data_IF_175398352865
#
_entry.id   IF_175398352865
#
_cell.length_a   1.000
_cell.length_b   1.000
_cell.length_c   1.000
_cell.angle_alpha   90.00
_cell.angle_beta   90.00
_cell.angle_gamma   90.00
#
_symmetry.space_group_name_H-M   'P 1'
#
loop_
_entity.id
_entity.type
_entity.pdbx_description
1 polymer ?
#
# COMPACT_ATOMS: atom_id res chain seq x y z
N UNK A 1 28.50 -14.63 2.26
CA UNK A 1 27.35 -15.34 2.13
C UNK A 1 27.21 -15.53 0.47
N UNK A 2 26.86 -17.04 0.29
CA UNK A 2 26.60 -17.61 -0.87
C UNK A 2 25.47 -17.21 -1.54
N UNK A 3 26.47 -16.97 -3.11
CA UNK A 3 25.13 -16.31 -3.91
C UNK A 3 23.82 -16.49 -4.07
N UNK A 4 22.72 -15.83 -3.73
CA UNK A 4 21.40 -15.62 -3.79
C UNK A 4 20.79 -16.16 -4.97
N UNK A 5 19.86 -16.76 -5.03
CA UNK A 5 19.70 -17.09 -6.29
C UNK A 5 18.86 -15.53 -6.97
N UNK A 6 18.89 -15.68 -8.51
CA UNK A 6 18.38 -14.70 -9.15
C UNK A 6 17.38 -15.22 -10.37
N UNK A 7 16.15 -15.10 -10.11
CA UNK A 7 15.28 -15.34 -11.45
C UNK A 7 14.44 -14.16 -12.20
N UNK A 8 14.15 -13.92 -13.70
CA UNK A 8 13.69 -13.09 -14.11
C UNK A 8 12.29 -13.05 -14.53
N UNK A 9 11.38 -12.05 -14.51
CA UNK A 9 9.82 -12.22 -14.79
C UNK A 9 9.86 -11.10 -16.12
N UNK A 10 8.72 -11.59 -16.85
CA UNK A 10 8.84 -10.86 -18.23
C UNK A 10 7.92 -10.75 -19.50
N UNK A 11 7.94 -10.13 -20.13
CA UNK A 11 6.87 -10.40 -21.31
C UNK A 11 7.08 -11.27 -22.20
N UNK A 12 8.73 -11.08 -22.59
CA UNK A 12 9.25 -12.40 -23.61
C UNK A 12 10.61 -12.76 -22.83
N UNK A 13 11.24 -14.07 -22.70
CA UNK A 13 12.73 -14.42 -23.37
C UNK A 13 13.08 -13.88 -21.29
N UNK A 14 11.87 -14.42 -20.14
CA UNK A 14 12.29 -14.51 -18.90
C UNK A 14 12.24 -15.77 -18.53
N UNK A 15 12.63 -16.23 -17.21
CA UNK A 15 12.31 -17.52 -16.54
C UNK A 15 11.32 -17.97 -16.24
N UNK A 16 10.44 -16.89 -15.78
CA UNK A 16 8.84 -16.43 -15.97
C UNK A 16 8.44 -15.25 -16.76
N UNK A 17 7.53 -16.54 -18.12
CA UNK A 17 7.37 -15.47 -19.10
C UNK A 17 5.96 -15.00 -19.06
N UNK A 18 5.44 -13.76 -18.69
CA UNK A 18 4.24 -13.48 -18.96
C UNK A 18 4.03 -11.83 -18.40
N UNK A 19 2.72 -11.31 -18.40
CA UNK A 19 2.60 -9.51 -18.28
C UNK A 19 1.38 -9.56 -17.08
N UNK A 20 1.25 -10.20 -16.52
CA UNK A 20 0.28 -10.21 -15.24
C UNK A 20 0.56 -10.18 -13.84
N UNK A 21 0.05 -10.58 -12.57
CA UNK A 21 0.58 -10.57 -11.82
C UNK A 21 0.73 -12.02 -11.68
N UNK A 22 -0.22 -13.31 -12.21
CA UNK A 22 -0.01 -14.84 -12.24
C UNK A 22 2.00 -15.00 -12.62
N UNK A 23 2.52 -14.09 -13.19
CA UNK A 23 3.95 -14.24 -13.59
C UNK A 23 4.89 -13.71 -12.92
N UNK A 24 4.67 -12.50 -12.63
CA UNK A 24 4.87 -11.86 -11.11
C UNK A 24 5.31 -12.54 -9.74
N UNK A 25 4.29 -13.55 -9.58
CA UNK A 25 4.20 -14.06 -7.90
C UNK A 25 4.71 -15.19 -8.11
N UNK A 26 4.77 -16.35 -9.52
CA UNK A 26 5.30 -17.33 -9.43
C UNK A 26 6.96 -17.06 -9.19
N UNK A 27 7.07 -16.04 -9.88
CA UNK A 27 9.01 -16.31 -10.03
C UNK A 27 8.95 -15.60 -8.32
N UNK A 28 8.18 -14.64 -7.41
CA UNK A 28 8.40 -14.21 -5.74
C UNK A 28 7.77 -15.63 -5.36
N UNK A 29 7.31 -17.08 -5.46
CA UNK A 29 7.12 -17.86 -4.82
C UNK A 29 8.11 -18.74 -4.38
N UNK A 30 8.69 -18.63 -6.16
CA UNK A 30 9.58 -19.83 -6.69
C UNK A 30 10.94 -19.20 -5.81
N UNK A 31 11.20 -18.15 -5.59
CA UNK A 31 12.54 -17.50 -5.20
C UNK A 31 12.44 -17.97 -3.87
N UNK A 32 11.10 -17.76 -3.09
CA UNK A 32 10.93 -17.63 -1.69
C UNK A 32 10.84 -19.29 -1.36
N UNK A 33 10.68 -19.80 -2.06
CA UNK A 33 10.38 -21.72 -1.70
C UNK A 33 11.99 -22.07 -1.53
N UNK A 34 12.95 -21.09 -1.95
CA UNK A 34 14.76 -21.54 -1.78
C UNK A 34 15.50 -20.66 -1.08
N UNK A 35 14.91 -20.41 -0.14
CA UNK A 35 15.12 -19.49 1.29
C UNK A 35 15.43 -17.68 0.88
N UNK A 36 14.67 -17.15 0.01
CA UNK A 36 14.99 -15.50 -0.37
C UNK A 36 15.76 -15.82 -1.92
N UNK A 37 16.08 -14.17 -2.19
CA UNK A 37 16.76 -13.97 -3.46
C UNK A 37 16.48 -12.94 -4.27
N UNK A 38 16.51 -12.30 -5.63
CA UNK A 38 16.04 -11.66 -5.83
C UNK A 38 15.20 -11.92 -7.39
N UNK A 39 14.37 -11.34 -7.29
CA UNK A 39 13.25 -11.26 -8.70
C UNK A 39 13.62 -9.92 -9.50
N UNK A 40 14.01 -10.12 -11.04
CA UNK A 40 14.32 -9.14 -11.90
C UNK A 40 12.71 -8.80 -12.51
N UNK A 41 11.99 -8.16 -12.07
CA UNK A 41 10.58 -7.41 -13.12
C UNK A 41 11.76 -6.74 -14.34
N UNK A 42 11.50 -7.74 -15.94
CA UNK A 42 12.15 -6.80 -16.96
C UNK A 42 11.19 -5.97 -17.46
N UNK A 43 11.31 -4.71 -18.26
CA UNK A 43 10.58 -3.62 -18.72
C UNK A 43 9.20 -4.08 -19.16
N UNK A 44 8.06 -3.15 -19.34
CA UNK A 44 6.78 -3.66 -19.00
C UNK A 44 6.08 -3.74 -18.77
N UNK A 45 4.63 -3.82 -19.08
CA UNK A 45 3.27 -3.05 -18.54
C UNK A 45 2.86 -4.77 -17.96
N UNK A 46 2.32 -4.76 -16.67
CA UNK A 46 2.08 -5.99 -16.12
C UNK A 46 0.43 -5.72 -15.43
N UNK A 47 -0.21 -6.43 -15.62
CA UNK A 47 -1.82 -6.17 -15.11
C UNK A 47 -1.92 -7.02 -14.09
N UNK A 48 -2.39 -6.08 -13.29
CA UNK A 48 -2.50 -6.48 -11.74
C UNK A 48 -3.83 -6.59 -11.74
N UNK A 49 -4.19 -8.07 -11.36
CA UNK A 49 -5.06 -8.58 -11.18
C UNK A 49 -5.59 -8.62 -9.67
N UNK A 50 -4.11 -8.88 -8.86
CA UNK A 50 -4.88 -8.97 -7.51
C UNK A 50 -2.81 -8.07 -7.00
N UNK A 51 -3.19 -8.09 -5.53
CA UNK A 51 -1.87 -7.77 -5.14
C UNK A 51 -0.48 -8.76 -5.54
N UNK A 52 0.69 -8.24 -6.08
CA UNK A 52 2.11 -8.96 -5.80
C UNK A 52 2.21 -9.20 -3.99
N UNK A 53 2.12 -10.16 -3.75
CA UNK A 53 2.40 -10.19 -2.32
C UNK A 53 3.81 -10.69 -2.26
N UNK A 54 4.45 -9.95 -1.17
CA UNK A 54 5.57 -10.03 -1.00
C UNK A 54 6.12 -11.21 0.15
N UNK A 55 7.37 -11.45 0.10
CA UNK A 55 7.71 -12.74 0.95
C UNK A 55 9.12 -12.18 1.60
N UNK A 56 9.54 -12.38 2.81
CA UNK A 56 10.83 -12.14 3.88
C UNK A 56 11.83 -12.48 2.93
N UNK A 57 12.72 -11.91 2.89
CA UNK A 57 14.20 -11.82 2.27
C UNK A 57 14.36 -11.54 0.71
N UNK A 58 13.08 -11.22 0.18
CA UNK A 58 12.58 -10.86 -0.96
C UNK A 58 13.74 -9.44 -1.55
N UNK A 59 14.19 -9.80 -2.81
CA UNK A 59 14.70 -8.53 -3.39
C UNK A 59 13.93 -8.30 -5.17
N UNK A 60 12.67 -7.45 -4.54
CA UNK A 60 12.35 -7.19 -5.76
C UNK A 60 12.79 -5.61 -6.90
N UNK A 61 13.73 -6.26 -8.27
CA UNK A 61 14.25 -5.19 -9.15
C UNK A 61 13.19 -4.69 -10.05
N UNK A 62 13.08 -3.85 -10.61
CA UNK A 62 12.78 -3.29 -11.97
C UNK A 62 13.71 -2.96 -12.71
N UNK A 63 13.37 -2.15 -13.82
CA UNK A 63 13.82 -1.59 -15.13
C UNK A 63 13.62 -0.18 -14.74
N UNK A 64 13.59 0.58 -13.79
CA UNK A 64 13.08 2.02 -13.54
C UNK A 64 11.40 2.29 -13.87
N UNK A 65 11.60 3.46 -14.67
CA UNK A 65 9.85 3.93 -15.09
C UNK A 65 9.17 2.93 -16.40
N UNK A 66 10.53 1.88 -16.45
CA UNK A 66 9.77 0.82 -17.95
C UNK A 66 9.35 -0.53 -17.64
N UNK A 67 9.25 -0.66 -15.98
CA UNK A 67 8.76 -1.38 -15.44
C UNK A 67 7.53 -0.95 -14.50
N UNK A 68 6.27 -1.56 -15.23
CA UNK A 68 4.88 -0.73 -14.47
C UNK A 68 3.99 -2.13 -14.26
N UNK A 69 3.48 -1.89 -12.81
CA UNK A 69 2.53 -2.80 -12.14
C UNK A 69 1.46 -1.60 -12.43
N UNK A 70 0.92 -2.01 -13.41
CA UNK A 70 -0.65 -1.46 -13.15
C UNK A 70 -2.19 -1.93 -12.65
N UNK A 71 -2.89 -1.22 -12.18
CA UNK A 71 -3.96 -1.82 -11.32
C UNK A 71 -4.91 -2.12 -12.26
N UNK A 72 -5.57 -3.48 -12.33
CA UNK A 72 -6.97 -3.41 -13.31
C UNK A 72 -8.33 -2.27 -12.38
N UNK A 73 -9.19 -2.38 -13.46
CA UNK A 73 -10.11 -1.73 -13.09
C UNK A 73 -11.06 -2.19 -11.68
N UNK A 74 -11.51 -1.23 -10.85
CA UNK A 74 -12.05 -2.14 -9.81
C UNK A 74 -13.68 -2.38 -10.22
N UNK A 75 -14.45 -3.36 -9.73
CA UNK A 75 -15.80 -3.10 -9.95
C UNK A 75 -15.87 -3.90 -8.43
N UNK A 76 -17.31 -4.19 -7.82
CA UNK A 76 -18.51 -3.97 -6.81
C UNK A 76 -19.44 -5.06 -7.13
N UNK A 77 -20.13 -5.79 -6.10
CA UNK A 77 -21.63 -6.66 -6.15
C UNK A 77 -22.06 -6.52 -4.78
N UNK A 78 -22.86 -6.67 -4.43
CA UNK A 78 -23.37 -7.13 -3.32
C UNK A 78 -23.53 -8.40 -2.73
N UNK A 79 -23.12 -8.79 -1.82
CA UNK A 79 -23.43 -9.89 -0.98
C UNK A 79 -25.02 -10.72 -1.12
N UNK A 80 -25.26 -11.41 -1.28
CA UNK A 80 -26.48 -12.17 -1.41
C UNK A 80 -26.66 -13.08 -0.19
N UNK A 81 -26.26 -13.72 0.57
CA UNK A 81 -26.10 -14.45 1.96
C UNK A 81 -25.09 -13.95 2.84
N UNK A 82 -25.28 -14.10 4.23
CA UNK A 82 -24.09 -13.61 5.10
C UNK A 82 -23.46 -14.52 5.07
N UNK A 83 -21.96 -14.22 5.35
CA UNK A 83 -20.79 -14.48 5.69
C UNK A 83 -20.04 -14.68 7.06
N UNK A 84 -20.14 -15.80 7.52
CA UNK A 84 -19.59 -15.95 8.84
C UNK A 84 -17.72 -15.47 8.72
N UNK A 85 -17.34 -15.70 9.83
CA UNK A 85 -15.91 -15.45 10.24
C UNK A 85 -14.83 -16.46 9.77
N UNK A 86 -15.54 -17.40 9.91
CA UNK A 86 -15.28 -19.14 9.62
C UNK A 86 -15.44 -19.63 8.09
N UNK A 87 -16.35 -18.91 7.49
CA UNK A 87 -16.69 -19.65 6.53
C UNK A 87 -15.55 -19.13 5.03
N UNK A 88 -15.37 -19.97 4.23
CA UNK A 88 -14.21 -20.35 3.28
C UNK A 88 -14.73 -19.95 1.73
N UNK A 89 -16.51 -19.21 1.71
CA UNK A 89 -17.31 -18.92 0.29
C UNK A 89 -18.38 -17.44 1.14
N UNK A 90 -18.18 -17.19 -0.42
CA UNK A 90 -19.04 -15.69 -0.41
C UNK A 90 -19.63 -15.52 -1.79
N UNK A 91 -21.27 -15.67 -1.39
CA UNK A 91 -21.85 -15.28 -2.29
C UNK A 91 -22.55 -14.09 -3.38
N UNK A 92 -22.10 -13.82 -3.68
CA UNK A 92 -22.47 -12.85 -4.46
C UNK A 92 -23.47 -12.21 -5.53
N UNK A 93 -24.47 -11.13 -6.44
CA UNK A 93 -24.96 -11.21 -6.76
C UNK A 93 -24.66 -11.30 -8.19
N UNK A 94 -23.32 -11.17 -8.75
CA UNK A 94 -22.39 -11.60 -10.04
C UNK A 94 -21.18 -11.56 -9.95
N UNK A 95 -21.41 -13.22 -9.92
CA UNK A 95 -19.14 -13.61 -9.64
C UNK A 95 -19.07 -13.89 -10.56
N UNK A 96 -19.21 -13.18 -11.89
CA UNK A 96 -18.63 -13.05 -12.98
C UNK A 96 -17.85 -11.85 -13.41
N UNK A 97 -17.36 -10.50 -12.18
CA UNK A 97 -16.92 -9.93 -12.05
C UNK A 97 -15.41 -10.44 -11.74
N UNK A 98 -15.27 -11.76 -11.32
CA UNK A 98 -13.90 -12.15 -10.18
C UNK A 98 -13.50 -13.10 -11.14
N UNK A 99 -12.47 -13.72 -10.91
CA UNK A 99 -11.48 -14.68 -11.59
C UNK A 99 -10.97 -15.25 -10.62
N UNK A 100 -10.35 -16.70 -10.84
CA UNK A 100 -9.83 -17.43 -10.05
C UNK A 100 -8.05 -16.96 -10.12
N UNK A 101 -7.41 -16.58 -9.21
CA UNK A 101 -6.57 -16.08 -8.66
C UNK A 101 -6.24 -14.46 -8.27
N UNK A 102 -7.51 -13.59 -8.49
CA UNK A 102 -8.30 -12.10 -8.27
C UNK A 102 -8.13 -12.00 -6.97
N UNK A 103 -7.91 -10.78 -6.59
CA UNK A 103 -7.76 -9.83 -5.68
C UNK A 103 -9.50 -9.51 -5.19
N UNK A 104 -10.21 -9.94 -3.98
CA UNK A 104 -10.99 -9.59 -3.81
C UNK A 104 -11.09 -8.81 -2.43
N UNK A 105 -11.49 -7.87 -2.16
CA UNK A 105 -12.26 -7.16 -1.03
C UNK A 105 -13.49 -7.34 -0.79
N UNK A 106 -13.54 -7.72 0.26
CA UNK A 106 -15.19 -7.85 1.61
C UNK A 106 -15.01 -6.68 2.25
N UNK A 107 -16.23 -5.94 2.52
CA UNK A 107 -16.14 -5.12 3.24
C UNK A 107 -17.66 -4.49 3.69
N UNK A 108 -17.99 -3.65 4.59
CA UNK A 108 -19.40 -3.71 4.79
C UNK A 108 -19.30 -2.74 6.57
N UNK A 109 -20.36 -2.67 7.14
CA UNK A 109 -20.56 -2.23 8.80
C UNK A 109 -20.38 -3.65 9.64
N UNK A 110 -19.34 -3.60 10.35
CA UNK A 110 -19.11 -4.98 11.47
C UNK A 110 -20.76 -4.89 12.26
N UNK A 111 -21.84 -5.70 11.81
CA UNK A 111 -22.79 -6.12 12.70
C UNK A 111 -22.66 -6.34 14.19
N UNK A 112 -21.26 -6.31 14.60
CA UNK A 112 -21.68 -6.27 16.30
C UNK A 112 -21.17 -4.63 17.04
N UNK A 113 -20.45 -3.88 16.20
CA UNK A 113 -20.22 -2.79 16.57
C UNK A 113 -20.16 -1.54 15.34
N UNK A 114 -20.72 -1.92 14.83
CA UNK A 114 -20.97 -0.78 13.64
C UNK A 114 -20.20 -0.05 12.54
N UNK A 115 -18.94 -0.42 12.67
CA UNK A 115 -17.64 -0.03 12.55
C UNK A 115 -17.71 -0.74 10.81
N UNK A 116 -17.14 0.47 10.06
CA UNK A 116 -16.43 -0.17 8.51
C UNK A 116 -15.39 -0.86 8.72
N UNK A 117 -15.51 -2.03 8.47
CA UNK A 117 -14.52 -3.33 8.49
C UNK A 117 -14.07 -3.51 6.76
N UNK A 118 -12.60 -4.06 6.54
CA UNK A 118 -12.49 -4.34 4.74
C UNK A 118 -11.50 -5.41 5.33
N UNK A 119 -11.58 -6.66 4.49
CA UNK A 119 -10.77 -8.04 4.91
C UNK A 119 -10.27 -8.17 2.88
N UNK A 120 -9.20 -8.47 3.05
CA UNK A 120 -8.68 -8.47 1.57
C UNK A 120 -8.44 -9.95 1.45
N UNK A 121 -9.10 -10.94 0.48
CA UNK A 121 -8.45 -12.42 0.35
C UNK A 121 -8.54 -12.68 -1.25
N UNK A 122 -8.32 -13.77 -1.44
CA UNK A 122 -7.92 -14.30 -3.10
C UNK A 122 -9.14 -15.33 -3.55
N UNK A 123 -9.56 -14.98 -4.69
CA UNK A 123 -10.25 -16.09 -5.14
C UNK A 123 -9.66 -17.20 -5.23
N UNK A 124 -10.41 -17.87 -4.99
CA UNK A 124 -9.40 -19.49 -5.26
C UNK A 124 -10.41 -20.29 -6.24
N UNK A 125 -11.59 -20.56 -6.45
CA UNK A 125 -12.29 -20.77 -7.53
C UNK A 125 -14.04 -19.65 -7.39
N UNK A 126 -14.60 -20.51 -8.89
CA UNK A 126 -15.84 -19.66 -8.90
C UNK A 126 -16.63 -20.68 -9.51
N UNK A 127 -17.69 -20.40 -8.62
CA UNK A 127 -19.08 -21.94 -8.91
C UNK A 127 -20.19 -20.82 -9.15
N UNK A 128 -20.85 -20.00 -10.11
CA UNK A 128 -21.79 -19.30 -10.60
C UNK A 128 -21.13 -18.24 -9.83
N UNK A 129 -22.35 -17.48 -8.91
CA UNK A 129 -21.96 -16.85 -7.87
C UNK A 129 -21.41 -16.52 -6.48
N UNK A 130 -21.01 -18.19 -6.45
CA UNK A 130 -20.23 -18.58 -5.20
C UNK A 130 -19.24 -18.62 -6.00
N UNK A 131 -18.25 -17.50 -4.93
CA UNK A 131 -16.39 -17.44 -4.58
C UNK A 131 -15.97 -18.18 -3.66
N UNK A 132 -15.05 -19.07 -3.77
CA UNK A 132 -14.06 -19.78 -2.44
C UNK A 132 -12.99 -18.58 -2.18
N UNK A 133 -12.49 -18.13 -1.38
CA UNK A 133 -11.46 -17.42 -0.92
C UNK A 133 -10.35 -18.48 -0.76
N UNK A 134 -8.88 -17.65 -0.71
CA UNK A 134 -8.05 -18.60 0.22
C UNK A 134 -7.74 -18.58 1.26
N UNK A 135 -8.04 -17.63 2.02
CA UNK A 135 -8.71 -17.94 3.73
C UNK A 135 -9.64 -17.31 3.77
N UNK A 136 -10.26 -18.01 5.43
CA UNK A 136 -11.73 -17.60 5.50
C UNK A 136 -11.49 -16.17 6.56
N UNK A 137 -12.53 -15.10 6.33
CA UNK A 137 -12.64 -13.78 6.32
C UNK A 137 -12.23 -13.00 7.63
N UNK A 138 -12.40 -13.62 8.88
CA UNK A 138 -11.88 -13.23 10.09
C UNK A 138 -12.69 -12.20 10.86
N UNK A 139 -14.21 -12.14 9.63
CA UNK A 139 -14.70 -10.85 10.40
C UNK A 139 -16.20 -11.17 9.67
N UNK A 140 -17.05 -10.93 10.42
CA UNK A 140 -18.42 -11.37 10.06
C UNK A 140 -19.20 -10.52 8.44
N UNK A 141 -19.72 -10.65 7.78
CA UNK A 141 -20.26 -9.96 7.03
C UNK A 141 -21.64 -10.23 6.71
N UNK A 142 -22.97 -9.33 7.04
CA UNK A 142 -24.08 -9.77 6.64
C UNK A 142 -24.91 -8.75 6.14
N UNK A 143 -25.80 -9.15 5.21
CA UNK A 143 -26.30 -8.63 3.95
C UNK A 143 -27.22 -7.47 4.60
N UNK A 144 -27.64 -7.26 6.14
CA UNK A 144 -28.52 -5.74 6.76
C UNK A 144 -27.48 -5.19 7.23
N UNK A 145 -25.82 -5.66 6.88
CA UNK A 145 -25.17 -4.65 6.96
C UNK A 145 -24.35 -4.14 5.83
N UNK A 146 -25.27 -4.11 4.95
CA UNK A 146 -24.80 -3.45 3.60
C UNK A 146 -23.61 -4.30 2.84
N UNK A 147 -23.39 -5.43 3.38
CA UNK A 147 -21.75 -5.98 2.74
C UNK A 147 -21.56 -6.68 1.10
N UNK A 148 -20.85 -6.19 0.89
CA UNK A 148 -20.40 -6.32 -0.45
C UNK A 148 -18.45 -6.94 -0.78
N UNK A 149 -19.07 -7.38 -2.01
CA UNK A 149 -17.47 -7.66 -2.63
C UNK A 149 -16.68 -6.67 -3.90
N UNK A 150 -15.50 -6.12 -3.45
CA UNK A 150 -14.78 -5.64 -4.40
C UNK A 150 -13.26 -6.08 -5.11
N UNK A 151 -13.38 -6.02 -6.39
CA UNK A 151 -12.36 -6.19 -7.04
C UNK A 151 -11.28 -5.08 -6.53
N UNK A 152 -10.81 -4.94 -5.01
CA UNK A 152 -10.24 -3.57 -4.94
C UNK A 152 -8.65 -3.95 -3.48
N UNK A 153 -7.74 -3.71 -4.05
CA UNK A 153 -6.24 -4.24 -3.24
C UNK A 153 -5.38 -3.46 -3.41
N UNK A 154 -4.39 -3.12 -2.84
CA UNK A 154 -3.08 -2.56 -2.75
C UNK A 154 -2.48 -3.31 -3.99
N UNK A 155 -1.63 -2.71 -4.78
CA UNK A 155 -0.76 -3.21 -5.84
C UNK A 155 0.18 -4.21 -5.74
N UNK A 156 1.45 -3.35 -4.53
CA UNK A 156 2.14 -4.67 -4.10
C UNK A 156 1.57 -4.26 -2.85
N UNK A 157 1.75 -5.94 -1.63
CA UNK A 157 1.68 -5.79 -0.52
C UNK A 157 2.48 -6.88 0.26
N UNK A 158 2.64 -6.46 1.81
CA UNK A 158 3.37 -6.78 2.54
C UNK A 158 3.01 -7.25 3.57
N UNK A 159 2.56 -8.49 4.59
CA UNK A 159 1.86 -8.56 5.70
C UNK A 159 2.67 -9.88 6.22
N UNK A 160 3.41 -8.85 7.21
CA UNK A 160 4.07 -9.75 8.16
C UNK A 160 5.04 -10.34 8.01
N UNK A 161 5.99 -10.12 7.09
CA UNK A 161 7.14 -10.14 6.15
C UNK A 161 8.30 -9.20 6.50
N UNK A 162 9.76 -9.35 6.26
CA UNK A 162 10.68 -8.52 6.89
C UNK A 162 11.86 -8.98 5.89
N UNK A 163 12.96 -8.45 6.07
CA UNK A 163 14.01 -8.45 4.84
C UNK A 163 13.61 -8.10 3.98
N UNK A 164 13.00 -7.12 3.71
CA UNK A 164 12.48 -6.74 1.92
C UNK A 164 13.45 -5.66 1.68
N UNK A 165 13.57 -5.96 0.12
CA UNK A 165 14.17 -3.99 -0.64
C UNK A 165 13.26 -4.34 -2.27
N UNK A 166 13.01 -2.97 -2.42
CA UNK A 166 11.77 -3.15 -3.67
C UNK A 166 12.72 -1.57 -4.46
N UNK A 167 13.11 -2.14 -5.33
CA UNK A 167 13.89 -1.38 -5.89
C UNK A 167 13.46 -1.11 -7.75
N UNK A 168 13.44 0.50 -7.77
CA UNK A 168 13.80 1.12 -9.58
C UNK A 168 12.02 0.28 -10.47
N UNK A 169 10.91 0.70 -9.95
CA UNK A 169 9.71 0.20 -10.28
C UNK A 169 8.66 1.20 -10.29
N UNK A 170 7.94 1.24 -11.63
CA UNK A 170 6.77 1.90 -11.07
C UNK A 170 5.20 1.17 -10.83
N UNK A 171 4.63 1.78 -9.99
CA UNK A 171 3.34 1.24 -9.43
C UNK A 171 2.19 1.90 -9.87
N UNK A 172 1.35 1.69 -10.98
CA UNK A 172 0.27 2.76 -11.81
C UNK A 172 -1.14 2.49 -10.67
N UNK A 173 -1.72 3.22 -9.72
CA UNK A 173 -2.84 2.69 -9.63
C UNK A 173 -4.25 2.82 -10.52
N UNK A 174 -4.34 3.11 -11.62
CA UNK A 174 -5.23 3.65 -12.50
C UNK A 174 -6.43 4.22 -11.74
N UNK A 175 -6.34 5.63 -11.20
CA UNK A 175 -7.52 6.36 -9.98
C UNK A 175 -8.20 6.35 -11.03
N UNK A 176 -8.78 6.81 -11.99
CA UNK A 176 -9.77 7.15 -12.47
C UNK A 176 -10.68 5.56 -12.59
N UNK A 177 -10.55 4.40 -12.70
CA UNK A 177 -11.19 3.27 -13.02
C UNK A 177 -11.22 2.60 -11.35
N UNK A 178 -10.50 3.19 -10.84
CA UNK A 178 -10.55 2.75 -8.85
C UNK A 178 -11.39 3.12 -8.16
N UNK A 179 -12.34 2.31 -7.64
CA UNK A 179 -13.10 3.35 -6.08
C UNK A 179 -12.36 3.21 -5.18
N UNK A 180 -11.54 4.14 -4.20
CA UNK A 180 -11.16 4.27 -3.28
C UNK A 180 -10.94 3.14 -2.35
N UNK A 181 -9.68 3.08 -1.97
CA UNK A 181 -9.33 2.29 -0.46
C UNK A 181 -8.38 3.08 0.00
N UNK A 182 -8.91 2.84 1.55
CA UNK A 182 -8.28 3.83 2.35
C UNK A 182 -6.74 3.60 2.65
N UNK A 183 -5.95 4.21 3.10
CA UNK A 183 -4.71 3.76 3.13
C UNK A 183 -4.12 2.83 4.22
N UNK A 184 -5.31 2.77 5.42
CA UNK A 184 -5.08 2.04 6.33
C UNK A 184 -5.33 0.58 6.16
N UNK A 185 -6.06 0.35 5.14
CA UNK A 185 -5.77 -1.25 4.45
C UNK A 185 -5.22 -1.17 2.83
N UNK A 186 -4.76 -0.30 2.61
CA UNK A 186 -4.02 -0.49 1.20
C UNK A 186 -3.74 0.79 0.70
N UNK A 187 -3.09 0.90 -0.61
CA UNK A 187 -2.13 1.80 -1.50
C UNK A 187 -1.44 0.96 -2.72
N UNK A 188 -0.72 1.87 -3.35
CA UNK A 188 0.25 1.38 -4.41
C UNK A 188 0.78 0.54 -4.18
N UNK A 189 1.79 0.86 -2.87
CA UNK A 189 2.29 -0.52 -1.81
C UNK A 189 2.06 -0.48 -0.46
N UNK A 190 1.46 -1.56 0.14
CA UNK A 190 1.08 -1.63 1.35
C UNK A 190 1.76 -2.30 2.38
N UNK A 191 2.49 -2.12 3.75
CA UNK A 191 3.05 -2.94 4.41
C UNK A 191 2.35 -3.50 5.77
N UNK A 192 2.01 -4.19 6.29
CA UNK A 192 1.62 -4.41 7.70
C UNK A 192 2.37 -5.64 8.39
N UNK A 193 2.73 -5.13 9.83
CA UNK A 193 3.43 -6.08 10.65
C UNK A 193 4.66 -6.34 9.94
N UNK A 194 5.41 -5.55 9.37
CA UNK A 194 6.75 -5.50 8.60
C UNK A 194 8.05 -5.13 9.60
N UNK A 195 9.16 -5.97 8.71
CA UNK A 195 10.51 -5.15 9.52
C UNK A 195 11.49 -5.09 8.39
N UNK A 196 12.57 -4.30 8.72
CA UNK A 196 13.38 -3.86 7.36
C UNK A 196 13.40 -4.29 6.05
N UNK A 197 12.48 -2.93 5.94
CA UNK A 197 12.12 -3.08 4.40
C UNK A 197 12.85 -1.76 3.64
N UNK A 198 13.44 -1.54 2.97
CA UNK A 198 13.97 -0.73 1.69
C UNK A 198 12.90 -0.94 0.44
N UNK A 199 12.54 0.47 0.16
CA UNK A 199 12.28 0.91 -0.90
C UNK A 199 13.22 2.18 -1.35
N UNK A 200 13.31 1.58 -2.93
CA UNK A 200 14.55 2.67 -3.50
C UNK A 200 13.64 2.86 -4.71
N UNK A 201 14.01 4.23 -5.52
CA UNK A 201 13.65 4.56 -6.59
C UNK A 201 12.33 4.29 -7.58
N UNK A 202 11.18 3.51 -6.02
CA UNK A 202 10.22 3.54 -6.83
C UNK A 202 9.04 4.38 -7.19
N UNK A 203 8.28 4.75 -7.69
CA UNK A 203 7.25 5.63 -8.49
C UNK A 203 6.15 5.01 -7.85
N UNK A 204 4.96 5.58 -7.26
CA UNK A 204 3.97 5.07 -6.92
C UNK A 204 3.40 6.34 -7.31
N UNK A 205 1.67 6.16 -8.60
CA UNK A 205 1.33 7.05 -9.30
C UNK A 205 0.08 6.74 -9.18
N UNK A 206 -1.18 8.03 -9.12
CA UNK A 206 -2.21 7.43 -9.90
C UNK A 206 -3.22 6.09 -9.39
N UNK A 207 -2.92 6.23 -7.73
CA UNK A 207 -3.53 5.45 -7.05
C UNK A 207 -4.78 6.36 -6.29
N UNK A 208 -6.20 5.48 -6.20
CA UNK A 208 -7.39 5.98 -5.62
C UNK A 208 -6.99 5.27 -3.81
N UNK A 209 -6.37 5.76 -3.36
CA UNK A 209 -5.65 6.25 -2.06
C UNK A 209 -4.31 6.48 -1.89
N UNK A 210 -3.32 5.90 -1.03
CA UNK A 210 -2.48 6.38 -0.77
C UNK A 210 -1.47 5.89 -1.69
N UNK A 211 -0.06 6.23 -1.30
CA UNK A 211 0.78 6.13 -2.39
C UNK A 211 1.89 5.09 -2.08
N UNK A 212 2.62 4.98 -1.04
CA UNK A 212 3.01 4.26 -0.20
C UNK A 212 2.52 4.25 1.86
N UNK A 213 2.19 3.12 1.98
CA UNK A 213 1.30 3.32 3.57
C UNK A 213 1.76 2.05 4.00
N UNK A 214 1.98 2.13 4.84
CA UNK A 214 2.81 1.14 6.33
C UNK A 214 2.40 0.99 7.56
N UNK A 215 2.04 0.17 8.32
CA UNK A 215 1.29 -0.16 9.82
C UNK A 215 2.20 -1.05 10.18
N UNK A 216 2.29 -1.04 11.74
CA UNK A 216 3.10 -1.32 12.55
C UNK A 216 4.38 -1.86 12.50
N UNK A 217 5.02 -1.33 11.14
CA UNK A 217 6.36 -1.60 10.92
C UNK A 217 7.35 -0.80 11.33
N UNK A 218 8.90 -1.64 11.40
CA UNK A 218 9.55 -0.74 12.17
C UNK A 218 10.78 -0.84 10.77
N UNK A 219 11.78 -0.21 11.12
CA UNK A 219 13.21 0.20 9.98
C UNK A 219 12.83 0.38 8.81
N UNK A 220 11.72 0.86 8.38
CA UNK A 220 11.08 1.48 7.07
C UNK A 220 11.77 2.03 6.60
N UNK A 221 12.96 2.27 5.15
CA UNK A 221 13.82 2.97 4.24
C UNK A 221 12.76 3.41 3.29
N UNK A 222 12.55 4.69 3.17
CA UNK A 222 12.19 5.04 1.77
C UNK A 222 12.75 6.13 1.03
N UNK A 223 13.86 5.44 -0.21
CA UNK A 223 14.66 6.69 -0.71
C UNK A 223 14.75 6.70 -1.82
N UNK A 224 14.61 8.10 -2.62
CA UNK A 224 14.87 8.20 -3.95
C UNK A 224 13.54 7.76 -4.24
N UNK A 225 11.81 8.10 -3.45
CA UNK A 225 11.01 7.91 -4.33
C UNK A 225 9.97 8.62 -4.78
N UNK A 226 9.24 8.63 -5.58
CA UNK A 226 8.61 9.10 -6.16
C UNK A 226 6.70 8.91 -5.61
N UNK A 227 6.09 9.65 -4.88
CA UNK A 227 4.44 9.58 -5.15
C UNK A 227 3.79 10.75 -5.48
N UNK A 228 3.27 10.13 -6.84
CA UNK A 228 2.24 11.13 -7.63
C UNK A 228 1.20 11.50 -7.84
N UNK A 229 0.40 12.46 -7.72
CA UNK A 229 -1.29 11.99 -7.98
C UNK A 229 -2.02 10.86 -7.17
N UNK A 230 -1.34 10.64 -6.30
CA UNK A 230 -2.24 9.50 -5.57
C UNK A 230 -3.54 10.34 -4.62
N UNK A 231 -4.65 9.80 -4.40
CA UNK A 231 -5.96 10.58 -3.83
C UNK A 231 -5.95 10.93 -2.71
N UNK A 232 -5.46 10.41 -1.78
CA UNK A 232 -5.66 10.57 0.13
C UNK A 232 -3.92 10.73 -0.13
N UNK A 233 -3.28 10.47 0.33
CA UNK A 233 -1.68 10.25 1.46
C UNK A 233 -0.27 10.49 0.39
N UNK A 234 0.46 10.44 0.16
CA UNK A 234 1.76 10.84 -0.33
C UNK A 234 2.27 9.44 0.18
N UNK A 235 2.98 9.65 0.99
CA UNK A 235 3.91 8.82 2.43
C UNK A 235 2.99 8.54 3.67
N UNK A 236 2.70 7.21 4.00
CA UNK A 236 1.76 7.11 5.61
C UNK A 236 2.53 6.37 6.00
N UNK A 237 3.53 6.21 7.12
CA UNK A 237 3.71 5.70 8.65
C UNK A 237 2.66 6.06 9.40
N UNK A 238 1.95 4.52 9.48
CA UNK A 238 0.56 4.59 10.50
C UNK A 238 1.43 3.62 11.55
N UNK A 239 0.04 3.52 12.87
CA UNK A 239 -0.22 2.19 13.33
C UNK A 239 1.18 1.69 14.37
N UNK A 240 1.69 2.53 14.86
CA UNK A 240 2.51 2.80 15.98
C UNK A 240 4.29 2.32 14.89
N UNK A 241 4.47 2.37 14.02
CA UNK A 241 5.46 2.39 13.10
C UNK A 241 7.12 3.04 13.86
N UNK A 242 8.17 2.21 13.54
CA UNK A 242 9.12 2.57 14.26
C UNK A 242 10.44 3.43 13.67
N UNK A 243 10.96 3.78 13.92
CA UNK A 243 12.15 4.38 13.06
C UNK A 243 11.95 4.20 11.23
N UNK A 244 11.00 4.64 10.90
CA UNK A 244 11.20 5.26 9.52
C UNK A 244 12.01 6.37 9.30
N UNK A 245 12.73 6.07 7.71
CA UNK A 245 13.74 7.14 7.65
C UNK A 245 13.01 7.10 5.97
N UNK A 246 12.91 8.40 5.64
CA UNK A 246 12.33 9.13 4.63
C UNK A 246 12.83 10.01 3.99
N UNK A 247 14.17 9.80 2.75
CA UNK A 247 14.93 10.51 2.50
C UNK A 247 14.64 10.92 0.76
N UNK A 248 15.16 11.93 0.30
CA UNK A 248 15.18 12.25 -1.30
C UNK A 248 14.32 12.21 -1.91
N UNK A 249 13.09 12.17 -1.50
CA UNK A 249 11.72 11.83 -2.35
C UNK A 249 11.08 12.91 -2.88
N UNK A 250 10.31 13.06 -3.94
CA UNK A 250 9.21 13.93 -4.11
C UNK A 250 7.70 12.97 -3.89
N UNK A 251 7.08 14.20 -3.45
CA UNK A 251 5.43 13.96 -3.25
C UNK A 251 5.15 15.13 -3.75
N UNK A 252 3.88 14.61 -4.48
CA UNK A 252 3.66 15.85 -5.67
C UNK A 252 1.78 15.02 -6.20
N UNK A 253 1.00 16.60 -5.76
CA UNK A 253 -0.09 16.45 -6.12
C UNK A 253 -1.14 15.32 -5.34
N UNK A 254 -0.29 15.05 -4.22
CA UNK A 254 -1.93 14.35 -3.19
C UNK A 254 -2.37 14.98 -2.14
N UNK A 255 -3.21 14.66 -1.54
CA UNK A 255 -4.56 15.39 -0.91
C UNK A 255 -3.36 15.69 0.49
N UNK A 256 -2.94 14.96 0.81
CA UNK A 256 -1.33 15.22 2.24
C UNK A 256 -0.28 14.73 1.42
N UNK A 257 0.76 15.09 1.85
CA UNK A 257 2.03 14.85 1.26
C UNK A 257 2.78 13.86 2.09
N UNK A 258 2.88 14.28 3.69
CA UNK A 258 3.98 12.82 4.08
C UNK A 258 2.77 12.97 5.30
N UNK A 259 2.34 11.81 5.86
CA UNK A 259 1.17 11.75 7.31
C UNK A 259 1.24 11.00 8.46
N UNK A 260 1.98 11.31 9.08
CA UNK A 260 2.82 10.94 10.61
C UNK A 260 0.91 10.74 11.04
N UNK A 261 0.79 9.35 11.01
CA UNK A 261 -0.65 8.53 11.45
C UNK A 261 -1.30 9.27 12.80
N UNK A 262 -0.19 7.81 13.73
CA UNK A 262 -0.97 7.16 15.06
C UNK A 262 0.23 6.61 15.30
N UNK A 263 0.89 7.10 16.48
CA UNK A 263 2.21 6.84 17.37
C UNK A 263 3.57 6.54 16.67
N UNK A 264 3.34 7.29 15.46
CA UNK A 264 4.68 6.60 14.68
C UNK A 264 6.43 7.75 15.47
N UNK A 265 7.01 6.88 15.70
CA UNK A 265 8.64 7.09 16.47
C UNK A 265 9.55 7.17 16.14
N UNK A 266 10.80 7.98 16.50
CA UNK A 266 12.32 8.11 16.15
C UNK A 266 12.94 7.99 14.55
N UNK A 267 11.80 8.42 14.36
CA UNK A 267 11.65 8.77 12.58
C UNK A 267 12.21 9.87 11.82
N UNK A 268 12.91 9.69 10.29
CA UNK A 268 13.75 10.81 9.83
C UNK A 268 12.97 10.89 8.87
N UNK A 269 12.73 12.63 8.55
CA UNK A 269 11.92 12.62 7.30
C UNK A 269 12.78 13.95 6.47
N UNK A 270 14.05 13.37 5.80
CA UNK A 270 14.95 14.68 5.23
C UNK A 270 15.24 14.74 3.99
N UNK A 271 15.41 16.04 3.57
CA UNK A 271 15.73 16.31 1.93
C UNK A 271 14.76 15.72 1.00
N UNK A 272 13.43 16.05 1.45
CA UNK A 272 12.23 15.56 0.52
C UNK A 272 11.48 17.09 0.04
N UNK A 273 11.24 16.92 -1.34
CA UNK A 273 10.22 17.31 -2.11
C UNK A 273 8.89 17.06 -1.93
N UNK A 274 8.06 17.87 -1.79
CA UNK A 274 6.57 17.96 -0.86
C UNK A 274 6.04 18.80 -1.59
N UNK A 275 4.95 18.80 -2.59
CA UNK A 275 4.61 20.20 -3.38
C UNK A 275 3.18 19.68 -4.05
N UNK A 276 2.02 20.75 -3.94
CA UNK A 276 1.06 20.68 -4.59
C UNK A 276 -0.04 19.82 -3.83
N UNK A 277 0.04 19.85 -2.55
CA UNK A 277 -0.68 19.14 -2.03
C UNK A 277 -2.27 19.32 -1.52
N UNK A 278 -3.40 18.81 -1.79
CA UNK A 278 -4.86 19.42 -1.65
C UNK A 278 -4.54 19.92 -0.46
N UNK A 279 -4.25 19.41 0.50
CA UNK A 279 -5.03 20.24 1.97
C UNK A 279 -3.26 20.36 2.73
N UNK A 280 -2.67 19.52 3.23
CA UNK A 280 -1.45 19.68 4.09
C UNK A 280 0.03 19.00 3.15
N UNK A 281 1.21 19.75 3.32
CA UNK A 281 2.60 19.10 3.29
C UNK A 281 2.64 18.13 4.18
N UNK A 282 2.89 18.65 5.25
CA UNK A 282 3.33 17.59 6.60
C UNK A 282 2.15 17.73 7.39
N UNK A 283 1.77 16.48 7.94
CA UNK A 283 0.17 16.07 8.78
C UNK A 283 1.15 14.98 9.96
N UNK A 284 0.92 15.83 10.94
CA UNK A 284 1.33 14.89 12.44
C UNK A 284 0.43 14.78 13.48
N UNK A 285 0.40 14.08 13.84
CA UNK A 285 -0.84 13.59 14.86
C UNK A 285 -0.60 12.79 15.80
N UNK A 286 -1.54 11.78 16.48
CA UNK A 286 -2.24 10.96 17.17
C UNK A 286 -0.62 10.28 18.38
N UNK A 287 0.10 10.97 19.08
CA UNK A 287 1.62 10.15 20.04
C UNK A 287 2.50 10.20 18.93
N UNK A 288 2.12 10.92 17.61
CA UNK A 288 3.51 11.18 17.03
C UNK A 288 4.78 11.75 17.39
N UNK A 289 5.96 10.95 18.47
CA UNK A 289 7.09 11.45 18.97
C UNK A 289 8.13 10.96 18.95
N UNK A 290 9.51 12.07 18.71
CA UNK A 290 10.86 12.30 18.77
C UNK A 290 10.79 11.79 17.43
N UNK A 291 10.35 12.31 16.53
CA UNK A 291 10.48 12.45 14.98
C UNK A 291 11.25 13.51 14.67
N UNK A 292 12.29 13.69 13.95
CA UNK A 292 13.10 14.73 13.14
C UNK A 292 12.74 14.83 11.87
N UNK A 293 12.18 16.16 11.62
CA UNK A 293 11.40 16.42 9.61
C UNK A 293 12.70 17.78 9.53
N UNK A 294 13.30 17.29 8.85
CA UNK A 294 14.53 18.33 8.35
C UNK A 294 14.61 19.03 6.85
N UNK A 295 15.13 20.14 6.74
CA UNK A 295 15.50 20.31 4.99
C UNK A 295 15.39 19.87 3.99
N UNK A 296 13.50 19.74 4.30
CA UNK A 296 12.39 19.35 3.30
C UNK A 296 11.83 20.90 3.03
N UNK A 297 11.66 20.52 1.65
CA UNK A 297 10.94 21.38 1.05
C UNK A 297 9.78 20.85 0.64
N UNK A 298 8.91 22.09 1.26
CA UNK A 298 7.14 22.23 1.49
C UNK A 298 6.68 23.27 1.02
N UNK A 299 5.49 22.96 -0.70
CA UNK A 299 5.64 24.50 -1.01
C UNK A 299 4.21 24.14 -1.59
N UNK A 300 3.67 25.29 -1.74
CA UNK A 300 1.90 25.01 -2.46
C UNK A 300 1.32 24.15 -2.18
N UNK A 301 0.84 24.10 -0.90
CA UNK A 301 -0.16 22.96 0.00
C UNK A 301 -1.27 23.58 0.24
N UNK A 302 -2.95 23.19 -0.76
CA UNK A 302 -3.97 23.88 -0.34
C UNK A 302 -4.75 24.45 1.02
N UNK A 303 -3.96 24.12 2.01
CA UNK A 303 -4.29 24.70 3.64
C UNK A 303 -2.87 25.18 4.52
N UNK A 304 -2.48 23.95 4.94
CA UNK A 304 -1.21 24.44 5.54
C UNK A 304 0.18 23.17 5.01
N UNK A 305 1.50 24.40 5.37
CA UNK A 305 2.67 23.22 5.05
C UNK A 305 2.62 22.37 5.97
N UNK A 306 2.48 22.48 7.54
CA UNK A 306 3.00 21.57 8.39
C UNK A 306 1.24 21.91 9.45
N UNK A 307 0.70 20.45 9.27
CA UNK A 307 -0.42 20.44 10.50
C UNK A 307 0.01 19.89 11.82
N UNK A 308 -0.16 20.33 12.84
CA UNK A 308 0.05 19.57 13.85
C UNK A 308 -1.32 19.32 14.45
N UNK A 309 -1.51 18.16 14.22
CA UNK A 309 -3.19 17.73 14.82
C UNK A 309 -3.38 18.02 16.31
N UNK A 310 -4.21 18.09 16.66
CA UNK A 310 -4.72 18.14 18.10
C UNK A 310 -5.58 16.98 18.23
N UNK A 311 -5.28 16.48 19.84
CA UNK A 311 -6.14 15.13 20.13
C UNK A 311 -7.30 16.06 21.28
N UNK A 312 -8.40 15.75 21.94
CA UNK A 312 -9.27 15.40 22.71
C UNK A 312 -8.65 15.58 24.30
N UNK A 313 -7.60 14.77 24.19
CA UNK A 313 -6.90 14.66 25.36
C UNK A 313 -5.19 15.08 24.67
N UNK A 314 -5.16 16.27 25.27
CA UNK A 314 -3.39 16.11 25.25
C UNK A 314 -2.36 15.89 25.47
N UNK A 315 -2.97 14.92 26.36
CA UNK A 315 -1.50 14.32 26.52
C UNK A 315 -0.97 12.75 25.63
N UNK A 316 -2.10 13.24 23.98
CA UNK A 316 -2.15 12.11 23.03
C UNK A 316 -1.49 13.01 21.94
N UNK A 317 -1.27 14.33 21.83
CA UNK A 317 -1.15 15.63 20.84
C UNK A 317 0.80 15.24 20.57
N UNK A 318 0.92 15.21 19.19
CA UNK A 318 2.19 15.33 18.90
C UNK A 318 3.11 15.99 19.71
N UNK A 319 4.52 15.23 20.33
CA UNK A 319 4.97 15.82 21.10
C UNK A 319 6.43 15.51 20.99
N UNK A 320 7.61 16.39 20.92
CA UNK A 320 9.10 16.09 21.34
C UNK A 320 9.64 15.50 19.96
N UNK A 321 8.86 16.37 18.55
CA UNK A 321 9.25 16.51 17.23
C UNK A 321 10.22 17.47 17.20
N UNK A 322 11.46 17.60 16.55
CA UNK A 322 11.90 18.29 15.73
C UNK A 322 12.15 18.78 14.44
N UNK A 323 11.58 20.07 13.99
CA UNK A 323 11.44 20.30 12.63
C UNK A 323 12.38 21.58 12.89
N UNK A 324 13.61 21.05 11.94
CA UNK A 324 14.46 22.23 11.69
C UNK A 324 15.04 22.26 10.13
N UNK A 325 15.40 23.30 9.90
CA UNK A 325 15.54 24.06 8.03
C UNK A 325 14.81 23.33 7.15
N UNK A 326 13.33 23.57 7.62
CA UNK A 326 12.79 22.85 6.34
C UNK A 326 11.94 24.37 5.69
N UNK A 327 12.10 24.38 4.34
CA UNK A 327 11.37 25.45 3.75
C UNK A 327 9.69 25.37 3.54
N UNK A 328 9.20 26.18 3.57
CA UNK A 328 7.59 26.43 3.80
C UNK A 328 7.49 27.36 2.82
N UNK A 329 6.82 27.47 1.75
CA UNK A 329 6.99 28.39 0.79
C UNK A 329 4.91 28.06 0.09
N UNK A 330 4.45 29.33 -0.25
CA UNK A 330 3.08 29.47 -1.05
C UNK A 330 2.20 28.82 -0.47
N UNK A 331 2.01 28.21 1.17
CA UNK A 331 1.24 27.45 1.35
C UNK A 331 -0.15 27.91 1.99
N UNK A 332 -1.45 28.02 2.12
CA UNK A 332 -2.38 28.81 2.69
C UNK A 332 -3.65 28.70 1.82
#
# INVERSE_FOLDING_TARGET
>A
MSDLLTVTTGPESADFTGRDHLALQAAVDYVTALGGGTVRILAGTYEMGNSLFLRSGLRLVGAGEDTILRKCPSVATRLTDDTDWYDTTVTVEDGSLFRVGGGILLRGKCPHYAKQQFVKRTVVAVEGNVLHLDRDPRENFWIDMEAEAARLFPVVTGDNVNDLTIESLTIDGNRAENENLNGNYGGGLFLQDCDRVTVRDVTTRDNNGDGISWQVCDDVTIDSCRSLNNADLGLHPGSGSQRPVVTNCVIRGCDQGFFFCWGVRYGRVESNLIENSGKYGISIGHRDTDNLVRGNTIRRSGALGILFREHPVPLRDPHRNLFEDNLIEDSG
#
